data_IF_393646235836
#
_entry.id   IF_393646235836
#
_cell.length_a   1.000
_cell.length_b   1.000
_cell.length_c   1.000
_cell.angle_alpha   90.00
_cell.angle_beta   90.00
_cell.angle_gamma   90.00
#
_symmetry.space_group_name_H-M   'P 1'
#
loop_
_entity.id
_entity.type
_entity.pdbx_description
1 polymer ?
#
# COMPACT_ATOMS: atom_id res chain seq x y z
N UNK A 1 21.57 1.86 8.21
CA UNK A 1 20.43 1.40 7.28
C UNK A 1 19.83 2.30 6.20
N UNK A 2 20.21 1.76 4.76
CA UNK A 2 19.74 2.11 3.99
C UNK A 2 18.62 2.15 3.95
N UNK A 3 17.66 3.09 3.21
CA UNK A 3 16.38 3.64 3.37
C UNK A 3 15.57 2.33 2.88
N UNK A 4 15.79 1.60 1.99
CA UNK A 4 15.33 0.22 1.52
C UNK A 4 15.47 -0.96 2.22
N UNK A 5 16.45 -0.95 3.39
CA UNK A 5 16.48 -2.31 4.40
C UNK A 5 15.99 -1.88 5.33
N UNK A 6 15.22 -0.94 5.56
CA UNK A 6 13.95 -0.85 6.74
C UNK A 6 12.53 -1.44 6.66
N UNK A 7 12.10 -0.16 5.16
CA UNK A 7 10.71 -0.91 4.62
C UNK A 7 10.69 -2.36 4.44
N UNK A 8 11.63 -2.87 3.28
CA UNK A 8 11.90 -4.41 3.22
C UNK A 8 11.44 -5.27 4.72
N UNK A 9 12.54 -4.90 5.59
CA UNK A 9 12.54 -6.03 7.07
C UNK A 9 11.50 -5.98 7.64
N UNK A 10 10.15 -4.38 7.69
CA UNK A 10 8.62 -4.68 8.18
C UNK A 10 8.11 -5.16 7.25
N UNK A 11 8.28 -4.91 6.01
CA UNK A 11 7.13 -5.78 5.16
C UNK A 11 7.51 -7.08 5.42
N UNK A 12 8.53 -7.80 5.43
CA UNK A 12 8.66 -9.35 5.79
C UNK A 12 8.24 -9.83 6.91
N UNK A 13 8.54 -9.14 8.05
CA UNK A 13 7.61 -9.10 9.57
C UNK A 13 6.13 -9.51 9.58
N UNK A 14 6.01 -7.98 8.57
CA UNK A 14 4.10 -8.44 8.42
C UNK A 14 3.81 -9.28 7.92
N UNK A 15 4.05 -9.78 6.63
CA UNK A 15 4.24 -10.81 5.88
C UNK A 15 3.87 -12.17 6.65
N UNK A 16 5.22 -12.31 7.56
CA UNK A 16 5.25 -13.28 8.33
C UNK A 16 4.24 -13.52 9.16
N UNK A 17 3.30 -12.54 9.82
CA UNK A 17 2.58 -12.10 11.11
C UNK A 17 1.57 -13.02 10.18
N UNK A 18 0.74 -12.10 8.49
CA UNK A 18 -0.29 -12.26 7.74
C UNK A 18 0.14 -14.26 7.90
N UNK A 19 1.31 -15.12 7.60
CA UNK A 19 1.20 -15.91 7.21
C UNK A 19 1.00 -17.23 8.62
N UNK A 20 1.73 -16.58 9.51
CA UNK A 20 1.48 -17.18 10.81
C UNK A 20 -0.65 -17.73 11.16
N UNK A 21 -0.68 -15.98 11.15
CA UNK A 21 -2.52 -16.05 11.61
C UNK A 21 -2.99 -17.11 10.62
N UNK A 22 -2.71 -16.91 9.04
CA UNK A 22 -3.58 -18.19 8.02
C UNK A 22 -2.64 -19.10 8.32
N UNK A 23 -2.33 -20.01 9.04
CA UNK A 23 -1.69 -21.16 10.13
C UNK A 23 -2.34 -21.48 11.28
N UNK A 24 -2.86 -20.43 11.88
CA UNK A 24 -3.41 -20.65 13.06
C UNK A 24 -5.00 -21.60 12.95
N UNK A 25 -4.86 -22.30 13.88
CA UNK A 25 -6.28 -23.46 13.78
C UNK A 25 -6.97 -22.43 14.32
N UNK A 26 -7.10 -21.28 14.63
CA UNK A 26 -8.58 -20.32 15.39
C UNK A 26 -8.88 -19.45 13.71
N UNK A 27 -8.34 -19.75 12.71
CA UNK A 27 -8.12 -18.53 11.52
C UNK A 27 -9.45 -19.44 10.80
N UNK A 28 -10.69 -18.27 10.14
CA UNK A 28 -11.60 -18.96 9.96
C UNK A 28 -11.31 -19.55 8.45
N UNK A 29 -11.64 -20.72 7.49
CA UNK A 29 -11.64 -21.87 6.79
C UNK A 29 -11.24 -20.86 5.28
N UNK A 30 -12.90 -19.63 5.61
CA UNK A 30 -12.73 -18.80 4.27
C UNK A 30 -10.79 -18.25 3.69
N UNK A 31 -10.28 -18.11 4.78
CA UNK A 31 -8.59 -17.64 4.93
C UNK A 31 -7.79 -18.95 3.69
N UNK A 32 -8.32 -20.29 4.13
CA UNK A 32 -6.79 -21.36 3.61
C UNK A 32 -6.45 -21.11 2.37
N UNK A 33 -7.64 -20.34 1.49
CA UNK A 33 -7.04 -20.29 0.19
C UNK A 33 -6.61 -18.62 -0.15
N UNK A 34 -5.87 -18.02 0.77
CA UNK A 34 -4.96 -16.88 0.78
C UNK A 34 -3.63 -17.70 0.67
N UNK A 35 -2.85 -16.32 -0.13
CA UNK A 35 -1.14 -16.24 0.31
C UNK A 35 -0.87 -14.91 0.43
N UNK A 36 0.04 -14.86 0.63
CA UNK A 36 0.91 -13.27 1.20
C UNK A 36 2.06 -13.91 0.45
N UNK A 37 2.46 -12.56 0.16
CA UNK A 37 3.82 -12.88 -0.53
C UNK A 37 4.36 -11.05 -0.62
N UNK A 38 5.95 -10.97 -0.74
CA UNK A 38 7.06 -9.92 -0.46
C UNK A 38 7.49 -9.62 -1.75
N UNK A 39 7.93 -9.00 -2.07
CA UNK A 39 8.81 -8.19 -3.51
C UNK A 39 8.22 -8.93 -4.38
N UNK A 40 7.21 -8.83 -5.13
CA UNK A 40 6.20 -9.58 -6.44
C UNK A 40 6.59 -8.58 -7.67
N UNK A 41 7.16 -8.94 -8.67
CA UNK A 41 7.19 -8.42 -9.48
C UNK A 41 5.99 -8.40 -10.29
N UNK A 42 5.37 -7.46 -10.69
CA UNK A 42 4.05 -6.75 -11.48
C UNK A 42 4.57 -7.21 -12.72
N UNK A 43 4.39 -8.68 -13.57
CA UNK A 43 4.74 -9.33 -14.41
C UNK A 43 5.89 -9.35 -15.11
N UNK A 44 6.18 -10.21 -15.84
CA UNK A 44 7.35 -10.54 -16.55
C UNK A 44 7.87 -9.02 -17.73
N UNK A 45 8.00 -8.51 -17.79
CA UNK A 45 8.65 -7.48 -18.35
C UNK A 45 9.55 -8.34 -19.27
N UNK A 46 10.01 -9.64 -20.50
CA UNK A 46 11.17 -9.70 -20.42
C UNK A 46 12.45 -8.97 -21.00
N UNK A 47 12.14 -7.46 -20.78
CA UNK A 47 12.84 -6.67 -21.13
C UNK A 47 13.13 -5.36 -20.33
N UNK A 48 13.19 -5.70 -18.82
CA UNK A 48 13.91 -4.85 -17.88
C UNK A 48 14.79 -5.43 -17.18
N UNK A 49 15.88 -5.27 -17.15
CA UNK A 49 16.66 -5.37 -16.12
C UNK A 49 16.54 -4.80 -15.12
N UNK A 50 17.46 -5.02 -13.94
CA UNK A 50 17.66 -4.05 -12.50
C UNK A 50 16.24 -3.44 -12.07
N UNK A 51 15.63 -2.63 -12.85
CA UNK A 51 14.32 -1.36 -12.13
C UNK A 51 12.83 -1.92 -12.73
N UNK A 52 12.86 -3.55 -12.75
CA UNK A 52 11.67 -3.96 -12.20
C UNK A 52 10.72 -3.24 -11.20
N UNK A 53 9.34 -2.20 -11.25
CA UNK A 53 8.61 -2.00 -10.35
C UNK A 53 8.47 -3.57 -9.42
N UNK A 54 8.72 -2.66 -8.07
CA UNK A 54 8.03 -3.99 -6.73
C UNK A 54 7.37 -3.34 -6.19
N UNK A 55 6.09 -4.45 -6.10
CA UNK A 55 5.22 -3.85 -5.00
C UNK A 55 5.64 -4.70 -3.77
N UNK A 56 5.48 -4.24 -2.67
CA UNK A 56 6.02 -4.40 -1.22
C UNK A 56 5.10 -5.80 -0.85
N UNK A 57 3.89 -5.84 -0.69
CA UNK A 57 3.16 -6.89 -0.09
C UNK A 57 1.66 -7.05 -1.33
N UNK A 58 1.73 -8.49 -1.07
CA UNK A 58 0.77 -9.27 -2.16
C UNK A 58 -0.13 -9.86 -1.23
N UNK A 59 -1.51 -9.89 -1.82
CA UNK A 59 -2.62 -10.84 -0.78
C UNK A 59 -3.37 -11.24 -2.37
N UNK A 60 -3.05 -12.75 -2.50
CA UNK A 60 -3.82 -13.33 -3.34
C UNK A 60 -4.57 -14.82 -3.28
N UNK A 61 -5.52 -14.70 -3.65
CA UNK A 61 -6.47 -15.80 -3.30
C UNK A 61 -6.88 -16.53 -4.69
N UNK A 62 -6.56 -17.97 -4.41
CA UNK A 62 -6.44 -19.33 -4.84
C UNK A 62 -7.63 -19.98 -5.27
N UNK A 63 -8.92 -19.54 -5.25
CA UNK A 63 -9.97 -19.61 -5.34
C UNK A 63 -10.70 -19.98 -6.71
N UNK A 64 -10.72 -18.93 -7.19
CA UNK A 64 -11.67 -18.43 -8.19
C UNK A 64 -10.73 -17.80 -9.47
N UNK A 65 -10.98 -17.76 -11.23
CA UNK A 65 -10.53 -17.25 -11.76
C UNK A 65 -11.16 -16.14 -12.16
N UNK A 66 -10.44 -14.67 -12.43
CA UNK A 66 -9.19 -14.46 -12.24
C UNK A 66 -8.87 -14.57 -10.36
N UNK A 67 -7.77 -14.61 -10.57
CA UNK A 67 -7.29 -14.53 -8.66
C UNK A 67 -7.87 -13.26 -8.40
N UNK A 68 -8.72 -13.12 -7.56
CA UNK A 68 -8.34 -11.83 -6.72
C UNK A 68 -7.15 -11.40 -5.81
N UNK A 69 -7.09 -10.72 -5.95
CA UNK A 69 -5.14 -10.12 -5.51
C UNK A 69 -5.60 -8.17 -4.79
N UNK A 70 -4.74 -8.35 -4.06
CA UNK A 70 -4.85 -7.16 -3.27
C UNK A 70 -3.41 -6.47 -2.58
N UNK A 71 -3.17 -5.55 -3.17
CA UNK A 71 -1.31 -5.02 -3.02
C UNK A 71 -1.58 -4.10 -2.07
N UNK A 72 -0.17 -3.91 -1.13
CA UNK A 72 0.12 -2.65 -0.79
C UNK A 72 1.41 -2.26 -1.16
N UNK A 73 1.63 -1.21 -1.01
CA UNK A 73 2.62 -0.19 -1.00
C UNK A 73 2.98 0.47 0.10
N UNK A 74 4.34 0.41 0.46
CA UNK A 74 5.16 0.73 1.64
C UNK A 74 5.70 1.92 1.78
N UNK A 75 5.60 2.95 2.52
CA UNK A 75 6.54 3.65 2.75
C UNK A 75 6.91 4.14 3.89
N UNK A 76 8.45 4.73 4.30
CA UNK A 76 8.91 5.59 5.26
C UNK A 76 8.49 6.62 5.87
N UNK A 77 7.90 6.90 7.02
CA UNK A 77 7.85 8.36 7.28
C UNK A 77 8.87 8.76 8.41
N UNK A 78 9.23 9.95 7.80
CA UNK A 78 10.46 10.25 9.10
C UNK A 78 10.71 11.16 8.96
N UNK A 79 10.47 12.34 9.94
CA UNK A 79 10.88 13.65 9.98
C UNK A 79 12.05 14.12 9.35
N UNK A 80 12.19 14.94 8.57
CA UNK A 80 13.96 15.63 8.22
C UNK A 80 14.36 14.61 6.70
N UNK A 81 13.66 13.25 6.76
CA UNK A 81 14.40 12.46 5.45
C UNK A 81 13.38 11.75 4.42
N UNK A 82 12.17 11.42 5.39
CA UNK A 82 11.37 10.41 4.47
C UNK A 82 9.96 11.26 4.16
N UNK A 83 9.85 12.35 3.75
CA UNK A 83 8.76 12.97 3.55
C UNK A 83 7.27 12.32 3.70
N UNK A 84 6.35 13.11 3.34
CA UNK A 84 4.67 12.83 3.03
C UNK A 84 4.61 12.64 1.34
N UNK A 85 5.56 13.19 0.53
CA UNK A 85 6.04 13.49 -0.21
C UNK A 85 6.27 12.20 -0.95
N UNK A 86 7.33 11.41 -0.23
CA UNK A 86 7.39 10.10 -0.86
C UNK A 86 6.34 8.94 -0.76
N UNK A 87 5.12 9.23 0.04
CA UNK A 87 4.13 8.32 0.10
C UNK A 87 2.96 8.71 -0.97
N UNK A 88 3.12 9.97 -1.48
CA UNK A 88 2.23 10.47 -2.01
C UNK A 88 2.51 10.71 -3.35
N UNK A 89 4.03 10.71 -3.81
CA UNK A 89 4.41 10.77 -5.25
C UNK A 89 4.85 9.94 -5.59
N UNK A 90 5.03 9.76 -7.17
CA UNK A 90 5.33 8.74 -8.16
C UNK A 90 5.76 7.82 -7.67
N UNK A 91 6.67 7.46 -6.59
CA UNK A 91 6.95 5.99 -6.59
C UNK A 91 6.50 5.78 -5.10
N UNK A 92 5.54 6.11 -4.51
CA UNK A 92 4.04 5.56 -3.49
C UNK A 92 3.42 5.47 -4.25
N UNK A 93 1.88 6.68 -4.09
CA UNK A 93 0.73 6.36 -4.31
C UNK A 93 0.85 6.50 -6.19
N UNK A 94 1.71 7.01 -6.93
CA UNK A 94 1.37 7.61 -8.41
C UNK A 94 1.82 6.29 -9.52
N UNK A 95 2.28 5.17 -8.49
CA UNK A 95 2.20 3.87 -9.03
C UNK A 95 1.31 3.18 -9.16
N UNK A 96 0.09 3.25 -8.18
CA UNK A 96 -1.31 2.84 -8.53
C UNK A 96 -1.83 3.83 -9.51
N UNK A 97 -1.39 5.10 -9.41
CA UNK A 97 -2.76 6.07 -10.18
C UNK A 97 -1.90 6.00 -11.86
N UNK A 98 -0.87 5.78 -11.99
CA UNK A 98 -0.17 5.26 -13.66
C UNK A 98 -0.04 3.66 -13.64
N UNK A 99 -0.80 2.72 -12.93
CA UNK A 99 -1.38 1.05 -13.68
C UNK A 99 -0.34 1.16 -13.61
N UNK A 100 0.84 0.94 -12.89
CA UNK A 100 2.08 0.44 -12.75
C UNK A 100 1.77 -1.31 -11.56
N UNK A 101 0.98 -0.69 -10.39
CA UNK A 101 0.60 -1.47 -9.82
C UNK A 101 -0.81 -1.65 -9.69
N UNK A 102 -1.56 -3.27 -9.22
CA UNK A 102 -2.88 -2.71 -9.68
C UNK A 102 -4.01 -3.26 -9.99
N UNK A 103 -3.32 -2.62 -11.71
CA UNK A 103 -4.21 -2.20 -13.13
C UNK A 103 -5.73 -2.74 -12.92
N UNK A 104 -5.18 -3.97 -12.71
CA UNK A 104 -7.07 -4.82 -13.07
C UNK A 104 -7.79 -4.80 -12.17
N UNK A 105 -7.37 -4.34 -10.72
CA UNK A 105 -8.45 -4.65 -9.70
C UNK A 105 -9.07 -3.10 -9.24
N UNK A 106 -9.91 -2.96 -8.35
CA UNK A 106 -10.40 -1.93 -8.12
C UNK A 106 -10.12 -0.96 -7.09
N UNK A 107 -8.87 -1.96 -5.86
CA UNK A 107 -8.78 -1.58 -4.61
C UNK A 107 -7.09 -2.19 -4.51
N UNK A 108 -6.63 -1.02 -3.72
CA UNK A 108 -5.26 -1.69 -3.10
C UNK A 108 -5.14 -0.55 -1.82
N UNK A 109 -3.47 -0.87 -1.18
CA UNK A 109 -3.15 -0.38 0.14
C UNK A 109 -2.62 0.32 -0.29
N UNK A 110 -1.87 1.60 0.85
CA UNK A 110 -0.60 2.29 1.10
C UNK A 110 0.04 2.20 2.56
N UNK A 111 0.69 1.61 3.08
CA UNK A 111 1.33 1.62 3.97
C UNK A 111 2.08 2.36 4.75
N UNK A 112 1.98 3.50 5.31
CA UNK A 112 2.87 3.87 6.20
C UNK A 112 3.45 3.99 7.70
N UNK A 113 5.18 3.34 6.98
CA UNK A 113 5.52 2.66 8.49
C UNK A 113 6.47 4.37 9.24
N UNK A 114 5.74 4.63 10.10
CA UNK A 114 6.15 6.12 11.07
C UNK A 114 7.63 5.06 12.15
N UNK A 115 8.54 6.50 12.06
CA UNK A 115 9.73 5.82 12.65
C UNK A 115 10.15 7.17 13.41
N UNK A 116 8.96 8.11 13.85
CA UNK A 116 9.22 8.80 15.01
C UNK A 116 8.17 8.87 16.18
N UNK A 117 9.05 8.56 17.76
CA UNK A 117 8.31 8.87 18.22
C UNK A 117 6.81 10.15 18.56
N UNK A 118 5.68 9.68 19.03
CA UNK A 118 4.35 10.77 18.61
C UNK A 118 4.11 11.44 17.75
N UNK A 119 4.82 11.07 16.54
CA UNK A 119 4.70 11.30 15.09
C UNK A 119 3.71 11.21 14.28
N UNK A 120 2.69 10.43 14.83
CA UNK A 120 1.50 9.98 14.20
C UNK A 120 0.35 11.33 13.88
N UNK A 121 0.25 11.93 14.65
CA UNK A 121 -0.74 13.18 14.40
C UNK A 121 -0.28 13.92 13.52
N UNK A 122 1.36 14.07 13.35
CA UNK A 122 1.76 15.41 12.53
C UNK A 122 1.45 14.77 10.98
N UNK A 123 1.66 13.39 10.98
CA UNK A 123 1.89 12.65 9.90
C UNK A 123 0.09 13.08 9.14
N UNK A 124 -0.95 12.50 9.97
CA UNK A 124 -2.46 12.70 9.60
C UNK A 124 -2.58 13.98 9.01
N UNK A 125 -1.73 15.28 10.03
CA UNK A 125 -1.89 16.46 9.45
C UNK A 125 -1.51 16.68 7.78
N UNK A 126 -0.27 16.30 7.49
CA UNK A 126 0.42 16.08 6.32
C UNK A 126 -0.48 15.38 5.10
N UNK A 127 -0.67 14.27 5.65
CA UNK A 127 -1.75 13.74 4.68
C UNK A 127 -2.86 14.71 3.68
N UNK A 128 -3.63 14.48 4.98
CA UNK A 128 -4.57 15.79 4.82
C UNK A 128 -4.25 16.89 3.87
N UNK A 129 -3.23 17.28 4.58
CA UNK A 129 -2.57 18.55 3.76
C UNK A 129 -2.31 18.62 2.39
N UNK A 130 -1.47 17.70 1.97
CA UNK A 130 -1.32 17.16 0.35
C UNK A 130 -2.86 16.59 -0.08
N UNK A 131 -3.93 15.79 0.28
CA UNK A 131 -5.16 15.59 -0.40
C UNK A 131 -5.38 16.78 -0.34
N UNK A 132 -5.59 17.85 0.12
CA UNK A 132 -6.71 19.51 0.05
C UNK A 132 -5.36 20.22 -1.35
N UNK A 133 -4.36 19.95 -1.41
CA UNK A 133 -3.44 21.02 -1.99
C UNK A 133 -3.09 20.72 -3.13
N UNK A 134 -3.14 19.02 -3.46
CA UNK A 134 -2.88 18.62 -4.62
C UNK A 134 -3.75 18.03 -5.71
N UNK A 135 -3.88 18.46 -6.56
CA UNK A 135 -4.22 18.52 -8.36
C UNK A 135 -3.81 17.21 -8.83
N UNK A 136 -2.57 16.74 -7.98
CA UNK A 136 -1.53 15.79 -9.29
C UNK A 136 -2.50 14.52 -8.54
N UNK A 137 -3.14 14.24 -7.66
CA UNK A 137 -3.75 12.63 -7.28
C UNK A 137 -5.07 12.15 -8.27
N UNK A 138 -5.63 13.10 -9.08
CA UNK A 138 -6.53 12.95 -9.96
C UNK A 138 -8.05 12.26 -8.88
N UNK A 139 -8.27 13.06 -7.89
CA UNK A 139 -9.19 12.66 -6.56
C UNK A 139 -10.44 12.54 -7.61
N UNK A 140 -11.46 11.36 -7.31
CA UNK A 140 -12.47 11.21 -7.40
C UNK A 140 -13.34 11.10 -6.16
N UNK A 141 -13.04 10.72 -5.30
CA UNK A 141 -13.71 11.06 -3.74
C UNK A 141 -11.93 11.14 -2.85
N UNK A 142 -12.79 12.44 -1.94
CA UNK A 142 -11.57 12.82 -1.40
C UNK A 142 -11.20 11.57 0.14
N UNK A 143 -9.80 12.41 0.23
CA UNK A 143 -9.40 11.68 1.79
C UNK A 143 -10.68 11.27 2.59
N UNK A 144 -11.37 10.54 3.01
CA UNK A 144 -12.27 10.34 4.38
C UNK A 144 -11.63 9.28 5.33
N UNK A 145 -11.34 9.52 6.45
CA UNK A 145 -11.28 8.53 7.72
C UNK A 145 -12.30 7.40 7.57
N UNK A 146 -12.09 6.26 7.81
CA UNK A 146 -12.50 4.81 7.76
C UNK A 146 -12.14 4.02 8.69
N UNK A 147 -13.06 3.46 9.30
CA UNK A 147 -12.72 2.18 10.14
C UNK A 147 -13.05 0.95 10.09
N UNK A 148 -12.42 0.33 9.10
CA UNK A 148 -12.59 -1.19 8.44
C UNK A 148 -12.39 -2.29 9.56
N UNK A 149 -11.18 -2.05 10.44
CA UNK A 149 -10.51 -3.03 11.49
C UNK A 149 -10.60 -2.20 12.94
N UNK A 150 -11.40 -2.63 13.89
CA UNK A 150 -11.76 -1.98 15.31
C UNK A 150 -10.25 -1.85 16.39
N UNK A 151 -9.17 -2.97 15.40
CA UNK A 151 -8.10 -3.07 15.98
C UNK A 151 -7.30 -2.34 15.20
N UNK A 152 -7.49 -1.82 14.07
CA UNK A 152 -6.80 -1.25 12.85
C UNK A 152 -6.97 0.46 13.12
N UNK A 153 -6.54 1.17 13.86
CA UNK A 153 -6.80 2.59 14.25
C UNK A 153 -5.72 3.06 12.71
N UNK A 154 -6.18 4.49 12.80
CA UNK A 154 -5.81 5.38 11.47
C UNK A 154 -5.63 4.52 10.17
N UNK A 155 -7.28 4.29 9.73
CA UNK A 155 -7.40 4.20 8.41
C UNK A 155 -8.08 5.26 7.70
N UNK A 156 -7.38 5.61 6.59
CA UNK A 156 -8.74 6.23 5.63
C UNK A 156 -8.34 5.79 4.31
N UNK A 157 -9.59 6.29 3.69
CA UNK A 157 -9.71 5.82 2.16
C UNK A 157 -9.60 6.91 1.15
N UNK A 158 -9.25 6.73 0.20
CA UNK A 158 -9.63 7.86 -1.13
C UNK A 158 -9.70 7.23 -2.49
N UNK A 159 -10.36 7.96 -3.16
CA UNK A 159 -10.46 6.99 -4.64
C UNK A 159 -10.21 8.11 -5.69
N UNK A 160 -8.94 7.19 -6.63
CA UNK A 160 -8.28 8.40 -7.53
C UNK A 160 -8.71 7.79 -8.85
N UNK A 161 -8.69 8.72 -10.27
CA UNK A 161 -8.79 8.05 -11.05
C UNK A 161 -7.28 7.76 -11.66
N UNK A 162 -7.21 6.97 -12.98
CA UNK A 162 -6.37 6.39 -13.36
C UNK A 162 -5.64 7.15 -15.02
N UNK A 163 -4.75 7.17 -15.01
CA UNK A 163 -3.85 7.85 -16.43
C UNK A 163 -3.01 6.74 -16.73
N UNK A 164 -2.97 5.96 -17.96
CA UNK A 164 -2.50 5.67 -18.29
C UNK A 164 -2.78 5.38 -20.17
N UNK A 165 -2.03 5.79 -20.66
CA UNK A 165 -2.00 5.81 -22.53
C UNK A 165 -3.46 5.59 -23.21
N UNK A 166 -3.92 6.69 -23.41
CA UNK A 166 -5.30 6.89 -24.23
C UNK A 166 -6.59 5.35 -23.92
N UNK A 167 -6.30 5.00 -22.91
CA UNK A 167 -7.28 3.64 -21.83
C UNK A 167 -8.24 4.69 -20.88
N UNK A 168 -9.26 4.62 -21.18
CA UNK A 168 -9.65 4.58 -19.68
C UNK A 168 -9.98 3.54 -18.89
N UNK A 169 -9.00 3.27 -17.49
CA UNK A 169 -9.11 2.48 -16.24
C UNK A 169 -10.05 2.97 -15.68
N UNK A 170 -10.95 1.74 -14.83
CA UNK A 170 -11.51 2.32 -13.70
C UNK A 170 -11.12 3.01 -12.54
N UNK A 171 -11.28 3.88 -12.18
CA UNK A 171 -10.84 4.37 -10.57
C UNK A 171 -10.41 3.14 -9.68
N UNK A 172 -9.76 4.02 -8.61
CA UNK A 172 -8.51 2.97 -7.78
C UNK A 172 -9.42 3.35 -6.54
N UNK A 173 -9.84 2.96 -6.08
CA UNK A 173 -10.08 2.65 -3.78
C UNK A 173 -8.75 2.41 -3.40
N UNK A 174 -7.92 3.21 -2.88
CA UNK A 174 -6.89 3.22 -1.93
C UNK A 174 -7.39 3.17 -0.38
N UNK A 175 -6.92 2.60 0.20
CA UNK A 175 -6.55 2.21 1.94
C UNK A 175 -5.43 2.66 2.36
N UNK A 176 -5.08 4.25 3.15
CA UNK A 176 -3.77 4.65 3.90
C UNK A 176 -3.83 4.00 4.98
N UNK A 177 -2.83 3.03 5.35
CA UNK A 177 -2.96 2.74 6.81
C UNK A 177 -1.76 2.96 7.17
N UNK A 178 -1.80 3.67 8.53
CA UNK A 178 -0.72 4.02 8.84
C UNK A 178 -0.33 3.79 10.29
N UNK A 179 0.79 2.78 10.43
CA UNK A 179 1.70 1.83 11.27
C UNK A 179 2.53 2.58 12.25
N UNK A 180 2.74 2.61 13.30
CA UNK A 180 3.38 3.63 14.40
C UNK A 180 4.53 2.24 14.85
N UNK A 181 5.59 2.51 14.52
CA UNK A 181 6.69 1.54 13.88
C UNK A 181 8.34 2.22 14.73
N UNK A 182 8.07 3.46 15.45
CA UNK A 182 9.18 3.44 16.34
C UNK A 182 9.86 2.90 17.08
N UNK A 183 9.22 1.89 17.65
CA UNK A 183 9.82 0.96 18.94
C UNK A 183 10.36 -0.27 18.05
N UNK A 184 10.41 -0.50 17.18
CA UNK A 184 10.84 -1.77 16.01
C UNK A 184 12.18 -1.54 16.07
#
# INVERSE_FOLDING_TARGET
>A
MNSSDAEEVISKAIVKSIKDRFNSFDTPAKFDLFTAEVETHPMEDPRSGRDCPRIDIKIEGAAIKPRPQFTFEAKRLKKGSHGIGDYTGEAGLGCFLRCQYAENFPSAGMLAYIQDENSLPHWKSELERKFRENQSLDLRKPLQELQVLLDLPNEWFSEHARSKESKEHPAIGIFHIFLDCWSL
#
